data_IF_699184385721
#
_entry.id   IF_699184385721
#
_cell.length_a   1.000
_cell.length_b   1.000
_cell.length_c   1.000
_cell.angle_alpha   90.00
_cell.angle_beta   90.00
_cell.angle_gamma   90.00
#
_symmetry.space_group_name_H-M   'P 1'
#
loop_
_entity.id
_entity.type
_entity.pdbx_description
1 polymer ?
#
# COMPACT_ATOMS: atom_id res chain seq x y z
N UNK A 1 3.76 -7.71 -22.94
CA UNK A 1 2.44 -8.40 -22.38
C UNK A 1 1.44 -7.20 -21.66
N UNK A 2 0.64 -6.81 -22.63
CA UNK A 2 -0.28 -5.55 -21.78
C UNK A 2 -1.96 -6.40 -21.12
N UNK A 3 -2.32 -5.47 -19.97
CA UNK A 3 -2.89 -5.62 -18.92
C UNK A 3 -4.51 -6.16 -19.70
N UNK A 4 -4.88 -5.42 -21.01
CA UNK A 4 -6.05 -5.68 -21.30
C UNK A 4 -5.67 -6.86 -21.83
N UNK A 5 -4.87 -7.57 -22.19
CA UNK A 5 -5.15 -8.76 -22.79
C UNK A 5 -4.52 -9.72 -22.04
N UNK A 6 -3.84 -10.01 -21.08
CA UNK A 6 -4.14 -10.84 -19.74
C UNK A 6 -5.19 -10.81 -19.03
N UNK A 7 -6.06 -9.79 -19.20
CA UNK A 7 -7.27 -9.86 -18.71
C UNK A 7 -8.43 -10.65 -19.54
N UNK A 8 -8.28 -10.20 -20.83
CA UNK A 8 -9.06 -11.37 -21.88
C UNK A 8 -8.99 -12.82 -21.87
N UNK A 9 -7.14 -12.92 -21.81
CA UNK A 9 -6.69 -14.42 -21.36
C UNK A 9 -7.54 -14.93 -20.52
N UNK A 10 -7.64 -14.46 -19.28
CA UNK A 10 -7.96 -15.34 -18.07
C UNK A 10 -9.57 -15.48 -18.40
N UNK A 11 -9.87 -14.71 -18.77
CA UNK A 11 -11.23 -14.57 -19.26
C UNK A 11 -11.80 -15.66 -20.41
N UNK A 12 -11.27 -15.83 -21.21
CA UNK A 12 -11.72 -16.42 -22.63
C UNK A 12 -11.17 -17.68 -21.64
N UNK A 13 -10.01 -18.36 -21.19
CA UNK A 13 -10.03 -19.20 -21.04
C UNK A 13 -10.61 -20.33 -19.72
N UNK A 14 -11.25 -19.44 -19.09
CA UNK A 14 -12.41 -19.73 -17.90
C UNK A 14 -13.49 -20.34 -18.56
N UNK A 15 -14.03 -20.24 -20.18
CA UNK A 15 -14.68 -20.87 -20.97
C UNK A 15 -14.73 -22.06 -21.07
N UNK A 16 -13.83 -22.79 -21.72
CA UNK A 16 -13.74 -23.68 -21.89
C UNK A 16 -13.78 -25.24 -21.45
N UNK A 17 -14.06 -25.31 -20.09
CA UNK A 17 -14.24 -26.61 -19.00
C UNK A 17 -15.55 -26.41 -18.43
N UNK A 18 -16.28 -25.39 -18.38
CA UNK A 18 -17.10 -25.21 -17.78
C UNK A 18 -18.75 -24.44 -17.63
N UNK A 19 -18.89 -24.94 -19.22
CA UNK A 19 -20.06 -24.10 -19.96
C UNK A 19 -21.32 -24.91 -19.72
N UNK A 20 -21.63 -25.52 -18.53
CA UNK A 20 -22.95 -25.98 -18.30
C UNK A 20 -23.89 -25.26 -16.84
N UNK A 21 -22.64 -25.45 -15.38
CA UNK A 21 -22.73 -25.18 -14.47
C UNK A 21 -22.53 -23.53 -13.94
N UNK A 22 -21.28 -22.57 -14.84
CA UNK A 22 -20.75 -21.83 -14.62
C UNK A 22 -21.78 -20.23 -14.90
N UNK A 23 -22.31 -21.03 -16.17
CA UNK A 23 -23.74 -20.40 -16.57
C UNK A 23 -24.83 -20.10 -16.16
N UNK A 24 -25.10 -21.21 -15.06
CA UNK A 24 -26.03 -21.06 -14.44
C UNK A 24 -25.94 -20.56 -12.71
N UNK A 25 -24.27 -20.58 -12.42
CA UNK A 25 -23.74 -19.77 -11.32
C UNK A 25 -23.40 -18.42 -11.50
N UNK A 26 -22.90 -17.85 -12.39
CA UNK A 26 -22.99 -16.77 -13.07
C UNK A 26 -24.53 -15.80 -12.90
N UNK A 27 -25.19 -16.52 -13.97
CA UNK A 27 -26.88 -15.91 -14.00
C UNK A 27 -27.20 -16.31 -12.66
N UNK A 28 -27.34 -17.09 -12.02
CA UNK A 28 -27.53 -16.82 -10.13
C UNK A 28 -26.77 -15.69 -9.92
N UNK A 29 -27.28 -14.37 -9.33
CA UNK A 29 -26.75 -13.25 -7.92
C UNK A 29 -25.73 -14.39 -7.26
N UNK A 30 -24.67 -14.26 -7.16
CA UNK A 30 -24.17 -14.94 -5.94
C UNK A 30 -24.85 -13.54 -5.38
N UNK A 31 -25.30 -14.22 -4.00
CA UNK A 31 -27.06 -12.98 -3.68
C UNK A 31 -26.79 -11.79 -3.95
N UNK A 32 -27.27 -11.21 -4.58
CA UNK A 32 -27.44 -10.14 -5.35
C UNK A 32 -27.39 -9.12 -4.03
N UNK A 33 -26.19 -8.53 -3.63
CA UNK A 33 -26.07 -7.43 -2.98
C UNK A 33 -26.90 -6.25 -3.49
N UNK A 34 -28.31 -6.03 -3.40
CA UNK A 34 -29.72 -5.37 -3.63
C UNK A 34 -29.18 -3.89 -2.77
N UNK A 35 -28.28 -4.27 -2.65
CA UNK A 35 -27.85 -2.74 -1.55
C UNK A 35 -28.26 -1.41 -2.87
N UNK A 36 -29.10 -0.42 -3.10
CA UNK A 36 -29.41 0.64 -3.86
C UNK A 36 -27.97 1.38 -4.25
N UNK A 37 -27.11 1.38 -3.01
CA UNK A 37 -25.95 2.40 -3.04
C UNK A 37 -24.53 1.76 -3.05
N UNK A 38 -24.74 0.19 -4.18
CA UNK A 38 -23.53 -0.32 -4.57
C UNK A 38 -23.94 -0.14 -6.01
N UNK A 39 -22.59 0.80 -6.97
CA UNK A 39 -23.18 0.29 -8.03
C UNK A 39 -21.93 -0.49 -8.74
N UNK A 40 -22.09 -1.82 -9.10
CA UNK A 40 -21.56 -2.73 -9.44
C UNK A 40 -21.47 -3.12 -11.18
N UNK A 41 -19.99 -3.19 -11.81
CA UNK A 41 -20.29 -3.20 -12.73
C UNK A 41 -18.72 -4.66 -13.26
N UNK A 42 -19.26 -5.20 -14.07
CA UNK A 42 -18.55 -6.43 -14.69
C UNK A 42 -17.02 -5.71 -15.36
N UNK A 43 -16.04 -6.88 -15.61
CA UNK A 43 -15.36 -6.85 -15.65
C UNK A 43 -15.48 -6.49 -17.64
N UNK A 44 -16.10 -7.36 -17.78
CA UNK A 44 -16.33 -7.83 -19.26
C UNK A 44 -16.64 -6.17 -19.78
N UNK A 45 -17.91 -5.49 -19.25
CA UNK A 45 -17.97 -4.17 -19.64
C UNK A 45 -17.17 -3.45 -19.91
N UNK A 46 -16.70 -3.26 -18.30
CA UNK A 46 -15.26 -2.79 -18.60
C UNK A 46 -14.08 -2.40 -19.39
N UNK A 47 -14.12 -3.77 -19.86
CA UNK A 47 -13.11 -4.23 -21.31
C UNK A 47 -13.69 -3.58 -22.90
N UNK A 48 -15.28 -3.59 -23.00
CA UNK A 48 -15.37 -3.00 -24.13
C UNK A 48 -15.23 -1.49 -23.72
N UNK A 49 -15.69 -0.76 -22.60
CA UNK A 49 -15.48 0.74 -22.85
C UNK A 49 -14.41 1.05 -22.82
N UNK A 50 -13.48 0.42 -22.24
CA UNK A 50 -11.51 0.63 -22.84
C UNK A 50 -11.17 0.76 -23.88
N UNK A 51 -11.84 -0.48 -24.93
CA UNK A 51 -11.78 -0.30 -26.57
C UNK A 51 -12.68 0.81 -27.20
N UNK A 52 -13.43 1.11 -26.75
CA UNK A 52 -14.05 2.28 -27.49
C UNK A 52 -12.90 3.27 -27.33
N UNK A 53 -12.68 3.92 -25.74
CA UNK A 53 -11.71 4.48 -25.93
C UNK A 53 -10.72 4.78 -26.75
N UNK A 54 -9.89 3.61 -27.02
CA UNK A 54 -8.85 3.20 -27.74
C UNK A 54 -9.51 3.72 -29.69
N UNK A 55 -10.50 2.87 -29.86
CA UNK A 55 -11.40 3.65 -31.14
C UNK A 55 -11.15 5.03 -31.14
N UNK A 56 -12.21 5.44 -30.46
CA UNK A 56 -12.18 7.18 -30.31
C UNK A 56 -11.35 7.84 -30.29
N UNK A 57 -10.04 7.43 -29.88
CA UNK A 57 -8.89 8.09 -29.07
C UNK A 57 -7.49 7.76 -29.74
N UNK A 58 -7.95 7.54 -31.24
CA UNK A 58 -5.83 6.64 -31.90
C UNK A 58 -5.19 8.06 -31.66
N UNK A 59 -4.93 8.84 -31.39
CA UNK A 59 -4.11 10.08 -31.30
C UNK A 59 -3.02 9.81 -29.95
N UNK A 60 -3.61 9.04 -29.22
CA UNK A 60 -3.35 8.54 -28.09
C UNK A 60 -2.33 7.59 -27.90
N UNK A 61 -2.44 6.90 -28.78
CA UNK A 61 -1.30 5.63 -29.43
C UNK A 61 -0.19 6.13 -29.15
N UNK A 62 0.89 5.85 -28.15
CA UNK A 62 2.28 6.10 -28.21
C UNK A 62 2.43 7.10 -27.51
N UNK A 63 1.29 8.01 -26.67
CA UNK A 63 1.77 9.50 -26.18
C UNK A 63 1.85 9.21 -24.98
N UNK A 64 1.99 10.68 -24.45
CA UNK A 64 2.22 10.94 -22.79
C UNK A 64 1.15 11.08 -22.34
N UNK A 65 0.45 10.25 -21.36
CA UNK A 65 -1.00 10.23 -20.88
C UNK A 65 -0.87 10.69 -19.07
N UNK A 66 -1.91 11.29 -18.54
CA UNK A 66 -2.25 11.62 -17.14
C UNK A 66 -3.61 11.14 -17.19
N UNK A 67 -3.77 10.66 -16.13
CA UNK A 67 -5.34 10.47 -15.75
C UNK A 67 -5.19 10.42 -14.10
N UNK A 68 -6.25 11.39 -13.63
CA UNK A 68 -6.96 11.70 -12.20
C UNK A 68 -7.55 10.58 -12.02
N UNK A 69 -8.02 9.82 -10.43
CA UNK A 69 -8.70 9.20 -10.10
C UNK A 69 -10.29 10.15 -9.55
N UNK A 70 -11.33 9.41 -10.03
CA UNK A 70 -12.36 9.51 -10.29
C UNK A 70 -13.75 8.79 -9.61
N UNK A 71 -12.95 7.77 -9.27
CA UNK A 71 -13.78 6.37 -8.57
C UNK A 71 -13.16 5.10 -9.78
N UNK A 72 -13.43 4.14 -8.89
CA UNK A 72 -12.69 2.70 -9.37
C UNK A 72 -13.47 2.19 -10.55
N UNK A 73 -14.11 2.28 -11.12
CA UNK A 73 -14.86 1.96 -12.34
C UNK A 73 -13.96 2.62 -13.62
N UNK A 74 -13.93 3.88 -13.68
CA UNK A 74 -13.17 4.82 -14.77
C UNK A 74 -12.00 4.62 -14.25
N UNK A 75 -11.27 4.45 -13.25
CA UNK A 75 -9.70 4.91 -13.42
C UNK A 75 -9.02 3.47 -13.47
N UNK A 76 -10.25 1.80 -13.29
CA UNK A 76 -9.93 0.80 -14.30
C UNK A 76 -10.02 0.63 -15.58
N UNK A 77 -10.92 1.53 -15.93
CA UNK A 77 -11.39 1.49 -17.52
C UNK A 77 -10.22 2.23 -18.42
N UNK A 78 -9.99 3.55 -17.48
CA UNK A 78 -9.00 3.86 -18.02
C UNK A 78 -7.13 3.48 -18.11
N UNK A 79 -7.06 2.12 -16.95
CA UNK A 79 -5.27 1.94 -16.65
C UNK A 79 -5.61 0.67 -18.09
N UNK A 80 -6.87 0.21 -18.47
CA UNK A 80 -7.23 -1.12 -19.53
C UNK A 80 -6.76 0.11 -21.13
N UNK A 81 -7.19 0.97 -21.14
CA UNK A 81 -7.76 2.05 -22.26
C UNK A 81 -5.57 2.12 -22.63
N UNK A 82 -5.13 2.66 -21.92
CA UNK A 82 -4.03 3.02 -22.17
C UNK A 82 -2.76 2.51 -21.65
N UNK A 83 -2.55 1.27 -21.03
CA UNK A 83 -1.93 0.36 -21.05
C UNK A 83 -1.80 -0.78 -22.00
N UNK A 84 -0.57 -0.42 -22.86
CA UNK A 84 0.24 -1.31 -24.20
C UNK A 84 -1.09 -0.38 -25.23
N UNK A 85 -1.47 0.78 -24.96
CA UNK A 85 -1.73 1.44 -25.92
C UNK A 85 -0.69 3.37 -25.98
N UNK A 86 -0.44 3.53 -24.95
CA UNK A 86 0.26 4.78 -24.65
C UNK A 86 1.57 4.38 -24.30
N UNK A 87 2.57 5.46 -24.21
CA UNK A 87 4.16 5.13 -24.13
C UNK A 87 4.15 5.74 -22.43
N UNK A 88 3.73 6.51 -22.18
CA UNK A 88 3.53 6.66 -20.64
C UNK A 88 2.33 7.38 -20.07
N UNK A 89 2.22 6.45 -18.87
CA UNK A 89 0.52 6.80 -17.79
C UNK A 89 1.10 7.43 -16.69
N UNK A 90 0.76 8.50 -16.43
CA UNK A 90 0.86 9.21 -15.16
C UNK A 90 -0.33 8.92 -14.26
N UNK A 91 -0.73 8.51 -13.37
CA UNK A 91 -1.81 8.40 -12.18
C UNK A 91 -1.24 9.52 -11.63
N UNK A 92 -1.98 10.18 -11.54
CA UNK A 92 -2.20 11.28 -10.87
C UNK A 92 -2.87 11.69 -9.48
N UNK A 93 -2.02 12.02 -8.49
CA UNK A 93 -2.43 11.90 -6.90
C UNK A 93 -3.83 13.29 -7.07
N UNK A 94 -4.09 13.17 -6.37
CA UNK A 94 -5.61 14.04 -5.90
C UNK A 94 -4.87 15.48 -5.38
N UNK A 95 -3.36 15.10 -4.84
CA UNK A 95 -2.71 16.09 -4.12
C UNK A 95 -1.82 17.02 -5.39
N UNK A 96 -0.44 17.40 -4.11
CA UNK A 96 0.95 18.21 -5.13
C UNK A 96 1.29 16.61 -5.52
N UNK A 97 1.26 16.82 -6.88
CA UNK A 97 1.75 16.24 -8.00
C UNK A 97 3.55 16.64 -8.06
N UNK A 98 4.01 16.27 -8.75
CA UNK A 98 5.43 16.42 -9.17
C UNK A 98 4.95 17.05 -10.68
N UNK A 99 5.72 17.90 -11.16
CA UNK A 99 5.62 18.26 -12.44
C UNK A 99 5.54 17.70 -13.49
N UNK A 100 4.42 17.58 -14.29
CA UNK A 100 4.04 16.91 -15.47
C UNK A 100 5.20 16.87 -16.74
N UNK A 101 5.73 15.83 -17.59
CA UNK A 101 6.19 16.51 -18.63
C UNK A 101 5.07 17.38 -19.93
N UNK A 102 6.13 18.37 -20.47
CA UNK A 102 4.88 19.62 -20.99
C UNK A 102 4.70 19.06 -22.11
N UNK A 103 4.80 18.03 -23.00
CA UNK A 103 4.22 16.81 -23.87
C UNK A 103 3.12 15.80 -22.92
N UNK A 104 2.80 16.10 -22.20
CA UNK A 104 1.78 15.40 -21.63
C UNK A 104 0.30 15.70 -21.39
N UNK A 105 -0.24 14.76 -21.99
CA UNK A 105 -1.98 15.28 -22.42
C UNK A 105 -2.71 14.28 -21.07
N UNK A 106 -3.72 15.42 -20.55
CA UNK A 106 -4.02 15.44 -19.42
C UNK A 106 -6.01 14.91 -19.79
N UNK A 107 -6.29 13.55 -19.42
CA UNK A 107 -7.02 12.90 -19.85
C UNK A 107 -8.37 13.32 -19.52
N UNK A 108 -9.27 14.31 -20.21
CA UNK A 108 -10.52 14.86 -19.58
C UNK A 108 -11.74 14.26 -19.95
N UNK A 109 -11.88 12.72 -20.30
CA UNK A 109 -12.89 12.27 -20.96
C UNK A 109 -13.17 12.52 -22.61
N UNK A 110 -13.90 11.46 -23.42
CA UNK A 110 -14.00 11.50 -24.26
C UNK A 110 -14.11 12.67 -24.90
N UNK A 111 -13.42 13.19 -26.25
CA UNK A 111 -13.82 14.61 -26.77
C UNK A 111 -14.76 14.21 -27.78
N UNK A 112 -16.04 14.75 -28.07
CA UNK A 112 -16.15 14.80 -29.53
C UNK A 112 -15.70 15.42 -30.33
N UNK A 113 -15.56 15.31 -31.41
CA UNK A 113 -15.36 15.81 -32.75
C UNK A 113 -13.46 16.42 -33.15
N UNK A 114 -12.43 15.22 -33.03
CA UNK A 114 -11.35 15.98 -33.41
C UNK A 114 -10.96 14.95 -34.00
N UNK A 115 -10.68 14.42 -35.65
CA UNK A 115 -10.22 13.94 -36.73
C UNK A 115 -8.58 14.35 -35.90
N UNK A 116 -7.60 13.38 -35.29
CA UNK A 116 -6.33 13.46 -34.66
C UNK A 116 -5.68 12.40 -35.69
N UNK A 117 -4.70 12.65 -36.64
CA UNK A 117 -3.58 11.90 -37.28
C UNK A 117 -2.91 11.04 -36.47
N UNK A 118 -2.52 9.60 -36.41
CA UNK A 118 -1.91 8.35 -35.40
C UNK A 118 -0.23 8.84 -36.07
N UNK A 119 -0.20 8.98 -34.60
CA UNK A 119 1.69 9.08 -35.57
C UNK A 119 2.62 7.90 -35.16
N UNK A 120 1.54 6.76 -34.94
CA UNK A 120 2.62 5.31 -34.81
C UNK A 120 1.67 4.69 -35.19
N UNK A 121 2.14 3.19 -36.57
CA UNK A 121 1.76 3.06 -37.25
C UNK A 121 1.07 1.69 -37.01
N UNK A 122 -0.09 0.98 -37.06
CA UNK A 122 -0.97 -0.24 -36.54
C UNK A 122 -0.17 -1.36 -36.22
N UNK A 123 -0.02 -1.94 -35.20
CA UNK A 123 0.56 -3.15 -34.96
C UNK A 123 1.97 -2.92 -34.16
N UNK A 124 2.27 -1.42 -34.41
CA UNK A 124 3.53 -1.74 -33.58
C UNK A 124 3.48 -2.02 -31.54
N UNK A 125 4.10 -2.42 -31.07
CA UNK A 125 3.67 -2.93 -29.81
C UNK A 125 4.01 -1.86 -28.62
N UNK A 126 3.41 -1.00 -27.87
CA UNK A 126 3.89 0.20 -27.33
C UNK A 126 3.89 -0.59 -26.09
N UNK A 127 4.93 -0.67 -25.47
CA UNK A 127 5.18 -0.90 -23.99
C UNK A 127 4.95 0.27 -22.92
N UNK A 128 3.94 0.68 -22.07
CA UNK A 128 3.96 1.58 -21.36
C UNK A 128 4.88 1.78 -20.12
N UNK A 129 4.93 2.59 -19.74
CA UNK A 129 5.87 2.88 -17.89
C UNK A 129 4.75 3.95 -17.39
N UNK A 130 4.25 2.90 -16.51
CA UNK A 130 3.25 3.59 -15.57
C UNK A 130 3.90 4.50 -14.28
N UNK A 131 3.74 5.96 -14.18
CA UNK A 131 4.63 6.34 -13.25
C UNK A 131 3.59 7.18 -11.93
N UNK A 132 4.13 6.60 -10.93
CA UNK A 132 3.45 6.63 -9.76
C UNK A 132 4.02 7.58 -8.87
N UNK A 133 3.63 8.67 -8.08
CA UNK A 133 4.07 9.75 -7.10
C UNK A 133 4.08 9.31 -5.94
N UNK A 134 5.43 9.23 -5.22
CA UNK A 134 6.10 9.01 -3.96
C UNK A 134 5.47 10.20 -3.13
N UNK A 135 4.83 9.34 -1.82
CA UNK A 135 4.42 10.09 -0.88
C UNK A 135 4.87 11.44 -0.17
N UNK A 136 5.91 11.86 -0.62
CA UNK A 136 6.39 13.22 -0.29
C UNK A 136 6.83 13.62 1.16
N UNK A 137 6.74 11.88 2.08
CA UNK A 137 7.23 12.10 3.94
C UNK A 137 8.39 12.80 4.25
N UNK A 138 9.37 13.36 3.45
CA UNK A 138 10.85 13.28 4.19
C UNK A 138 11.34 14.46 2.60
N UNK A 139 10.62 14.76 1.14
CA UNK A 139 11.25 15.80 0.85
C UNK A 139 9.97 15.39 -0.55
N UNK A 140 10.19 16.21 -1.54
CA UNK A 140 8.89 17.04 -2.75
C UNK A 140 8.50 15.06 -3.32
N UNK A 141 7.40 15.05 -3.81
CA UNK A 141 7.10 14.09 -4.34
C UNK A 141 8.22 14.39 -5.36
N UNK A 142 7.94 12.63 -6.05
CA UNK A 142 8.78 12.24 -7.28
C UNK A 142 8.23 11.13 -8.66
N UNK A 143 8.23 11.47 -9.90
CA UNK A 143 7.69 10.40 -10.20
C UNK A 143 8.91 9.27 -10.62
N UNK A 144 7.78 8.01 -10.38
CA UNK A 144 8.80 6.59 -10.51
C UNK A 144 8.21 6.03 -11.91
N UNK A 145 9.03 5.49 -12.92
CA UNK A 145 8.57 4.83 -13.53
C UNK A 145 8.59 3.03 -13.43
N UNK A 146 7.74 2.74 -13.78
CA UNK A 146 7.26 1.21 -13.49
C UNK A 146 6.56 0.38 -14.87
N UNK A 147 6.84 -0.77 -15.22
CA UNK A 147 6.01 -1.58 -16.09
C UNK A 147 5.28 -2.52 -15.70
N UNK A 148 4.28 -2.56 -16.32
CA UNK A 148 3.01 -3.99 -15.74
C UNK A 148 3.97 -5.27 -14.87
N UNK A 149 5.04 -5.91 -15.89
CA UNK A 149 5.76 -6.64 -15.73
C UNK A 149 5.78 -7.00 -14.65
N UNK A 150 6.72 -5.67 -13.62
CA UNK A 150 7.03 -5.64 -12.32
C UNK A 150 6.46 -4.84 -11.52
N UNK A 151 4.93 -4.27 -11.77
CA UNK A 151 3.87 -4.42 -10.92
C UNK A 151 3.24 -5.50 -10.82
N UNK A 152 3.18 -6.44 -11.70
CA UNK A 152 2.41 -7.20 -11.71
C UNK A 152 3.48 -8.70 -11.14
N UNK A 153 4.59 -8.70 -11.07
CA UNK A 153 6.02 -9.71 -10.68
C UNK A 153 5.28 -10.65 -9.22
N UNK A 154 4.44 -9.58 -7.89
CA UNK A 154 4.03 -10.29 -7.03
C UNK A 154 2.69 -11.24 -7.22
N UNK A 155 2.15 -10.92 -7.94
CA UNK A 155 0.68 -11.02 -8.29
C UNK A 155 0.61 -12.76 -8.36
N UNK A 156 -0.38 -13.42 -7.53
CA UNK A 156 -0.80 -14.70 -7.71
C UNK A 156 -1.77 -15.06 -8.27
N UNK A 157 -2.02 -15.86 -9.25
CA UNK A 157 -3.41 -16.29 -10.08
C UNK A 157 -3.48 -17.36 -9.15
N UNK A 158 -4.67 -17.74 -8.63
CA UNK A 158 -5.30 -19.18 -8.14
C UNK A 158 -6.70 -19.13 -8.50
N UNK A 159 -7.01 -19.74 -9.55
CA UNK A 159 -8.47 -19.70 -10.23
C UNK A 159 -9.30 -20.73 -9.49
N UNK A 160 -8.81 -21.86 -8.75
CA UNK A 160 -9.35 -23.03 -7.97
C UNK A 160 -9.66 -22.35 -6.79
N UNK A 161 -9.63 -21.26 -6.05
CA UNK A 161 -10.48 -21.23 -5.06
C UNK A 161 -11.51 -20.23 -5.19
N UNK A 162 -12.53 -20.01 -4.08
CA UNK A 162 -13.61 -18.60 -4.89
C UNK A 162 -13.29 -17.42 -4.83
N UNK A 163 -13.22 -16.65 -6.05
CA UNK A 163 -12.51 -15.55 -5.66
C UNK A 163 -13.12 -14.65 -4.33
N UNK A 164 -11.26 -13.95 -4.06
CA UNK A 164 -11.86 -13.49 -2.90
C UNK A 164 -12.49 -12.33 -3.46
N UNK A 165 -12.86 -11.27 -2.34
CA UNK A 165 -13.59 -9.87 -2.13
C UNK A 165 -12.59 -9.31 -2.08
N UNK A 166 -11.36 -8.31 -2.55
CA UNK A 166 -11.11 -6.99 -1.59
C UNK A 166 -11.37 -5.81 -1.64
N UNK A 167 -11.35 -5.82 -0.29
CA UNK A 167 -11.59 -4.07 0.22
C UNK A 167 -10.28 -3.60 -0.12
N UNK A 168 -10.26 -2.36 -0.96
CA UNK A 168 -9.30 -0.96 -1.22
C UNK A 168 -9.59 -0.27 -0.53
N UNK A 169 -8.78 0.07 0.65
CA UNK A 169 -8.70 0.96 1.82
C UNK A 169 -7.88 2.24 0.78
N UNK A 170 -7.16 1.54 0.08
CA UNK A 170 -5.20 2.87 -0.12
C UNK A 170 -5.94 3.42 -1.48
N UNK A 171 -5.68 4.68 -1.32
CA UNK A 171 -5.52 5.17 -3.04
C UNK A 171 -5.32 4.89 -4.01
N UNK A 172 -6.13 3.77 -5.19
CA UNK A 172 -5.75 2.88 -6.24
C UNK A 172 -4.72 3.55 -7.05
N UNK A 173 -3.87 4.99 -7.43
CA UNK A 173 -3.31 5.67 -7.95
C UNK A 173 -1.76 5.89 -7.02
N UNK A 174 -1.87 5.16 -5.77
CA UNK A 174 -0.47 4.89 -4.85
C UNK A 174 0.01 3.14 -5.46
N UNK A 175 1.24 3.58 -5.07
CA UNK A 175 1.20 2.19 -5.22
C UNK A 175 1.12 0.91 -4.70
N UNK A 176 0.60 1.10 -3.23
CA UNK A 176 -0.17 0.30 -2.34
C UNK A 176 -1.38 -0.13 -2.95
N UNK A 177 -2.32 0.68 -3.40
CA UNK A 177 -3.71 1.08 -3.86
C UNK A 177 -3.60 0.32 -4.69
N UNK A 178 -2.91 0.50 -5.77
CA UNK A 178 -2.42 -0.23 -7.25
C UNK A 178 -1.94 -2.00 -7.42
N UNK A 179 -1.46 -1.84 -6.19
CA UNK A 179 -0.91 -3.58 -5.93
C UNK A 179 -2.11 -4.02 -5.33
N UNK A 180 -2.70 -3.42 -4.79
CA UNK A 180 -4.41 -4.26 -4.64
C UNK A 180 -5.19 -3.92 -5.48
N UNK A 181 -5.72 -3.88 -6.15
CA UNK A 181 -6.00 -3.57 -7.69
C UNK A 181 -5.54 -4.35 -8.42
N UNK A 182 -4.19 -4.73 -9.13
CA UNK A 182 -3.73 -5.21 -9.49
C UNK A 182 -3.99 -6.63 -9.36
N UNK A 183 -3.72 -7.09 -8.05
CA UNK A 183 -3.67 -8.65 -7.52
C UNK A 183 -5.70 -8.48 -7.62
N UNK A 184 -6.34 -8.16 -7.39
CA UNK A 184 -8.05 -7.92 -7.38
C UNK A 184 -7.77 -8.29 -8.58
N UNK A 185 -7.67 -7.94 -9.75
CA UNK A 185 -8.19 -8.20 -11.48
C UNK A 185 -7.94 -9.02 -11.70
N UNK A 186 -6.02 -9.17 -11.59
CA UNK A 186 -5.40 -10.60 -12.20
C UNK A 186 -6.13 -11.89 -11.77
N UNK A 187 -6.28 -12.08 -10.61
CA UNK A 187 -6.60 -13.29 -9.51
C UNK A 187 -8.60 -13.55 -9.59
N UNK A 188 -9.13 -12.98 -10.76
CA UNK A 188 -10.69 -12.88 -10.81
C UNK A 188 -11.28 -12.81 -9.69
N UNK A 189 -10.73 -12.19 -8.73
CA UNK A 189 -11.27 -11.21 -7.32
C UNK A 189 -12.11 -10.05 -7.90
N UNK A 190 -13.38 -9.82 -6.94
CA UNK A 190 -14.11 -8.77 -6.92
C UNK A 190 -13.22 -7.61 -6.02
N UNK A 191 -13.58 -6.44 -6.31
CA UNK A 191 -12.70 -5.42 -5.42
C UNK A 191 -13.90 -4.24 -5.16
N UNK A 192 -13.64 -4.11 -3.80
CA UNK A 192 -15.13 -3.07 -2.98
C UNK A 192 -13.93 -1.80 -2.78
N UNK A 193 -14.26 -0.65 -3.32
CA UNK A 193 -13.90 0.81 -3.19
C UNK A 193 -14.32 1.21 -1.83
N UNK A 194 -13.49 1.22 -1.18
CA UNK A 194 -13.93 1.85 0.44
C UNK A 194 -12.18 2.69 0.48
N UNK A 195 -12.19 3.37 -0.70
CA UNK A 195 -10.42 4.16 -0.43
C UNK A 195 -11.01 5.83 -0.03
N UNK A 196 -12.02 5.68 0.06
CA UNK A 196 -12.78 7.37 0.97
C UNK A 196 -13.65 7.09 1.85
N UNK A 197 -13.53 8.15 2.23
CA UNK A 197 -14.65 8.41 3.33
C UNK A 197 -14.35 7.98 5.18
N UNK A 198 -14.91 8.53 5.75
CA UNK A 198 -14.38 7.67 7.33
C UNK A 198 -14.66 6.23 7.75
N UNK A 199 -14.01 6.01 8.84
CA UNK A 199 -13.89 4.80 9.30
C UNK A 199 -15.58 3.70 9.02
N UNK A 200 -16.25 4.46 9.62
CA UNK A 200 -17.73 4.06 9.48
C UNK A 200 -18.45 3.64 8.59
N UNK A 201 -18.45 4.59 7.34
CA UNK A 201 -18.62 4.95 6.71
C UNK A 201 -17.72 3.62 5.38
N UNK A 202 -16.50 3.33 5.34
CA UNK A 202 -15.70 2.37 4.79
C UNK A 202 -16.28 0.70 5.21
N UNK A 203 -16.65 1.36 6.88
CA UNK A 203 -16.89 -0.45 7.25
C UNK A 203 -18.36 -0.73 6.36
N UNK A 204 -19.32 0.34 6.31
CA UNK A 204 -20.46 0.33 6.09
C UNK A 204 -20.47 -0.23 4.67
N UNK A 205 -19.82 -0.33 3.43
CA UNK A 205 -19.41 -0.36 2.60
C UNK A 205 -19.08 -1.63 2.32
N UNK A 206 -17.78 -2.14 3.13
CA UNK A 206 -17.05 -3.41 3.39
C UNK A 206 -18.11 -4.85 3.80
N UNK A 207 -19.34 -4.00 4.79
CA UNK A 207 -20.02 -5.26 5.00
C UNK A 207 -21.45 -5.40 4.23
N UNK A 208 -21.61 -4.45 3.27
CA UNK A 208 -22.66 -4.19 2.20
C UNK A 208 -22.12 -5.25 1.12
N UNK A 209 -20.76 -5.28 1.06
CA UNK A 209 -20.08 -6.23 -0.06
C UNK A 209 -19.67 -7.35 0.32
N UNK A 210 -20.07 -7.30 1.34
CA UNK A 210 -19.71 -9.22 2.54
C UNK A 210 -18.34 -9.04 2.07
N UNK A 211 -17.02 -8.56 2.03
CA UNK A 211 -15.73 -8.13 2.16
C UNK A 211 -15.30 -9.63 2.71
N UNK A 212 -14.38 -10.16 1.79
CA UNK A 212 -13.57 -11.48 2.66
C UNK A 212 -11.92 -11.21 2.76
N UNK A 213 -11.62 -10.05 2.00
CA UNK A 213 -10.35 -9.35 2.00
C UNK A 213 -9.82 -8.33 1.71
N UNK A 214 -8.61 -7.93 3.15
CA UNK A 214 -8.95 -6.65 3.57
C UNK A 214 -7.08 -6.03 3.38
N UNK A 215 -6.79 -5.06 2.83
CA UNK A 215 -5.46 -4.78 2.61
C UNK A 215 -5.26 -3.41 3.05
N UNK A 216 -4.56 -3.04 4.37
CA UNK A 216 -4.42 -1.70 4.91
C UNK A 216 -3.27 -1.62 5.58
N UNK A 217 -2.91 0.04 6.00
CA UNK A 217 -1.79 -0.05 6.97
C UNK A 217 -1.64 -0.35 8.26
N UNK A 218 -0.54 -0.59 9.11
CA UNK A 218 -0.75 -0.90 9.87
C UNK A 218 -1.69 -0.06 11.09
N UNK A 219 -0.85 1.11 10.38
CA UNK A 219 -2.05 2.32 11.28
C UNK A 219 -3.59 2.03 11.35
N UNK A 220 -3.94 1.93 9.98
CA UNK A 220 -5.67 1.76 9.35
C UNK A 220 -5.94 0.29 9.89
N UNK A 221 -5.41 -0.31 10.17
CA UNK A 221 -5.66 -1.56 10.60
C UNK A 221 -6.04 -1.67 12.20
N UNK A 222 -5.17 -0.44 13.11
CA UNK A 222 -5.72 -0.01 14.35
C UNK A 222 -6.30 0.98 14.72
N UNK A 223 -6.79 1.61 13.66
CA UNK A 223 -8.10 2.29 13.32
C UNK A 223 -9.35 1.47 13.34
N UNK A 224 -8.77 0.51 12.42
CA UNK A 224 -10.17 -0.42 11.96
C UNK A 224 -10.49 -1.25 13.18
N UNK A 225 -9.86 -2.02 13.90
CA UNK A 225 -9.85 -2.68 15.37
C UNK A 225 -10.86 -1.93 16.69
N UNK A 226 -10.32 -0.83 16.21
CA UNK A 226 -11.08 0.45 17.62
C UNK A 226 -12.29 0.36 17.45
N UNK A 227 -12.63 0.73 16.13
CA UNK A 227 -13.94 0.53 15.61
C UNK A 227 -15.04 -0.40 15.87
N UNK A 228 -14.95 -1.48 16.81
CA UNK A 228 -14.97 -2.77 17.29
C UNK A 228 -16.35 -3.31 16.02
N UNK A 229 -16.49 -2.39 14.96
CA UNK A 229 -17.43 -3.26 13.74
C UNK A 229 -16.82 -4.28 12.81
N UNK A 230 -15.49 -4.68 12.92
CA UNK A 230 -15.19 -5.79 12.13
C UNK A 230 -15.24 -7.09 12.31
N UNK A 231 -16.30 -7.37 13.58
CA UNK A 231 -16.42 -8.75 13.82
C UNK A 231 -17.76 -9.46 12.63
N UNK A 232 -17.87 -8.33 12.03
CA UNK A 232 -19.13 -8.88 11.00
C UNK A 232 -18.97 -9.16 9.34
N UNK A 233 -17.48 -9.14 9.66
CA UNK A 233 -17.42 -9.24 8.31
C UNK A 233 -16.37 -10.69 8.31
N UNK A 234 -16.62 -11.52 7.35
CA UNK A 234 -16.11 -12.49 6.62
C UNK A 234 -14.48 -12.57 6.21
N UNK A 235 -13.27 -12.01 6.95
CA UNK A 235 -12.27 -11.70 6.54
C UNK A 235 -11.61 -13.01 6.47
N UNK A 236 -11.14 -13.51 5.56
CA UNK A 236 -10.07 -14.65 5.13
C UNK A 236 -8.89 -14.39 5.16
N UNK A 237 -8.31 -13.45 4.78
CA UNK A 237 -6.86 -12.61 4.15
C UNK A 237 -6.82 -11.68 4.36
N UNK A 238 -5.75 -10.89 5.38
CA UNK A 238 -5.49 -9.76 6.12
C UNK A 238 -3.97 -9.60 5.24
N UNK A 239 -3.97 -8.22 4.99
CA UNK A 239 -2.23 -7.81 4.48
C UNK A 239 -2.92 -6.59 5.24
N UNK A 240 -1.31 -6.21 5.40
CA UNK A 240 -1.01 -5.26 5.93
C UNK A 240 0.83 -4.99 5.08
N UNK A 241 0.68 -3.26 5.18
CA UNK A 241 1.53 -3.10 4.35
C UNK A 241 2.10 -1.50 4.43
N UNK A 242 3.83 -0.83 4.11
CA UNK A 242 3.64 0.55 4.08
C UNK A 242 4.01 1.24 4.98
N UNK A 243 3.65 0.32 6.35
CA UNK A 243 4.84 0.57 7.87
C UNK A 243 5.33 -0.45 8.62
N UNK A 244 6.02 -0.12 9.30
CA UNK A 244 6.62 -1.42 10.20
C UNK A 244 5.02 -2.11 10.96
N UNK A 245 4.98 -3.19 10.82
CA UNK A 245 3.75 -4.47 11.39
C UNK A 245 4.95 -4.66 12.72
N UNK A 246 4.02 -4.58 13.83
CA UNK A 246 5.14 -4.83 15.16
C UNK A 246 3.81 -6.23 15.32
N UNK A 247 4.36 -7.01 16.87
CA UNK A 247 3.72 -8.27 17.00
C UNK A 247 2.79 -7.86 17.77
N UNK A 248 2.42 -6.83 17.88
CA UNK A 248 1.34 -6.29 19.24
C UNK A 248 -0.10 -6.23 18.20
N UNK A 249 0.26 -5.98 16.87
CA UNK A 249 -0.83 -5.67 15.58
C UNK A 249 -0.89 -7.12 15.33
N UNK A 250 0.05 -8.07 15.11
CA UNK A 250 -0.37 -9.31 14.50
C UNK A 250 -0.85 -10.14 14.99
N UNK A 251 -0.53 -9.96 16.78
CA UNK A 251 -1.12 -10.51 17.35
C UNK A 251 -2.68 -10.13 17.98
N UNK A 252 -3.32 -9.17 17.91
CA UNK A 252 -4.29 -8.77 17.97
C UNK A 252 -5.29 -9.05 16.79
N UNK A 253 -4.84 -9.17 15.28
CA UNK A 253 -5.34 -9.50 14.31
C UNK A 253 -5.52 -10.69 14.10
N UNK A 254 -4.86 -11.59 14.97
CA UNK A 254 -4.66 -13.19 14.73
C UNK A 254 -5.62 -13.42 16.02
N UNK A 255 -6.31 -12.90 17.43
CA UNK A 255 -6.70 -12.72 18.05
C UNK A 255 -8.47 -13.10 18.11
N UNK A 256 -8.42 -12.01 16.80
CA UNK A 256 -9.74 -11.37 16.50
C UNK A 256 -9.93 -12.24 14.95
N UNK A 257 -9.09 -12.94 13.85
CA UNK A 257 -9.32 -13.34 13.03
C UNK A 257 -8.48 -14.92 13.25
N UNK A 258 -8.68 -15.98 13.81
CA UNK A 258 -7.93 -16.75 13.98
C UNK A 258 -7.74 -17.93 12.75
N UNK A 259 -8.73 -17.72 11.76
CA UNK A 259 -8.58 -18.50 10.44
C UNK A 259 -7.91 -17.68 9.83
N UNK A 260 -7.82 -16.61 9.43
CA UNK A 260 -7.49 -15.79 8.56
C UNK A 260 -6.00 -16.23 7.85
N UNK A 261 -5.97 -15.67 7.03
CA UNK A 261 -4.51 -15.57 6.25
C UNK A 261 -3.75 -14.11 6.62
N UNK A 262 -3.05 -13.87 7.70
CA UNK A 262 -2.69 -12.72 8.19
C UNK A 262 -0.76 -12.90 7.40
N UNK A 263 -0.97 -11.66 6.46
CA UNK A 263 0.26 -11.30 5.66
C UNK A 263 0.77 -9.99 5.49
N UNK A 264 2.24 -9.50 6.36
CA UNK A 264 2.90 -8.24 6.19
C UNK A 264 3.90 -7.93 4.90
N UNK A 265 3.85 -7.27 4.15
CA UNK A 265 4.42 -6.70 2.82
C UNK A 265 5.02 -5.70 3.31
N UNK A 266 6.48 -5.66 2.85
CA UNK A 266 7.44 -5.18 3.09
C UNK A 266 7.54 -4.41 1.09
N UNK A 267 7.17 -3.18 0.78
CA UNK A 267 7.46 -2.82 -0.90
C UNK A 267 7.52 -1.40 -0.45
N UNK A 268 8.29 -0.94 -1.66
CA UNK A 268 8.49 0.60 -1.64
C UNK A 268 8.45 1.00 -3.32
N UNK A 269 8.11 2.47 -3.43
CA UNK A 269 7.71 2.91 -5.01
C UNK A 269 9.21 2.76 -5.74
N UNK A 270 10.29 2.51 -5.16
CA UNK A 270 11.69 2.35 -5.96
C UNK A 270 11.69 0.83 -6.05
N UNK A 271 11.93 0.46 -5.15
CA UNK A 271 11.83 -1.19 -5.28
C UNK A 271 11.23 -1.94 -5.96
N UNK A 272 9.80 -2.07 -5.73
CA UNK A 272 8.74 -2.55 -6.13
C UNK A 272 8.15 -3.35 -4.72
N UNK A 273 7.74 -4.39 -4.83
CA UNK A 273 7.49 -5.26 -4.03
C UNK A 273 8.53 -6.16 -3.50
N UNK A 274 9.03 -6.15 -2.23
CA UNK A 274 10.40 -6.75 -1.83
C UNK A 274 10.05 -8.63 -1.02
N UNK A 275 9.27 -9.00 -0.40
CA UNK A 275 8.56 -9.11 -0.11
C UNK A 275 7.37 -9.15 0.97
N UNK A 276 6.83 -10.69 0.95
CA UNK A 276 5.32 -10.97 2.12
C UNK A 276 5.93 -12.21 2.92
N UNK A 277 5.64 -11.66 4.25
CA UNK A 277 5.95 -12.39 5.55
C UNK A 277 4.34 -13.17 6.14
N UNK A 278 4.33 -14.34 6.29
CA UNK A 278 2.98 -14.64 6.22
C UNK A 278 3.04 -15.95 8.18
N UNK A 279 4.21 -15.72 8.71
CA UNK A 279 4.59 -16.83 9.89
C UNK A 279 4.39 -16.26 10.96
N UNK A 280 3.11 -15.24 10.97
CA UNK A 280 2.53 -14.45 12.38
C UNK A 280 3.90 -13.62 12.89
N UNK A 281 5.51 -13.87 12.72
CA UNK A 281 5.96 -12.67 13.18
C UNK A 281 6.22 -11.44 12.72
N UNK A 282 6.53 -10.49 13.71
CA UNK A 282 7.30 -9.10 13.29
C UNK A 282 8.49 -9.56 12.38
N UNK A 283 9.42 -9.14 11.59
CA UNK A 283 10.34 -9.09 10.88
C UNK A 283 10.58 -9.64 9.72
N UNK A 284 11.15 -10.60 8.90
CA UNK A 284 11.39 -11.32 8.40
C UNK A 284 12.38 -12.67 8.73
N UNK A 285 12.32 -13.50 8.16
CA UNK A 285 13.78 -14.69 8.78
C UNK A 285 15.29 -14.09 8.15
N UNK A 286 16.13 -13.93 8.57
CA UNK A 286 17.76 -13.74 8.49
C UNK A 286 17.96 -14.61 7.27
N UNK A 287 17.83 -15.39 6.89
CA UNK A 287 18.16 -16.63 6.02
C UNK A 287 17.52 -16.29 4.57
N UNK A 288 17.20 -15.09 4.80
CA UNK A 288 16.47 -14.44 3.27
C UNK A 288 17.82 -13.76 2.77
N UNK A 289 18.63 -13.10 3.81
CA UNK A 289 19.88 -12.53 3.07
C UNK A 289 20.49 -12.43 2.53
N UNK A 290 20.75 -14.63 2.99
CA UNK A 290 21.31 -15.25 1.55
C UNK A 290 20.74 -15.89 0.31
N UNK A 291 19.42 -16.17 0.89
CA UNK A 291 18.76 -17.34 -0.49
C UNK A 291 18.09 -16.12 -1.09
N UNK A 292 17.71 -14.88 -1.09
CA UNK A 292 16.87 -14.07 -1.39
C UNK A 292 15.64 -14.63 -1.00
N UNK A 293 14.45 -13.90 -1.68
CA UNK A 293 13.03 -14.38 -1.87
C UNK A 293 12.50 -13.92 -2.72
N UNK A 294 12.00 -15.52 -3.66
CA UNK A 294 11.50 -15.44 -4.97
C UNK A 294 12.08 -14.49 -5.39
N UNK A 295 13.18 -14.46 -6.11
CA UNK A 295 14.16 -13.85 -6.92
C UNK A 295 14.51 -12.69 -6.50
N UNK A 296 13.98 -12.28 -5.72
CA UNK A 296 14.36 -10.96 -5.13
C UNK A 296 15.68 -10.93 -4.17
N UNK A 297 16.47 -10.58 -4.48
CA UNK A 297 17.56 -10.86 -3.42
C UNK A 297 17.77 -9.31 -2.45
N UNK A 298 18.20 -10.25 -1.37
CA UNK A 298 18.11 -8.83 -0.14
C UNK A 298 19.76 -8.82 0.59
N UNK A 299 20.15 -7.68 0.97
CA UNK A 299 21.42 -7.72 1.57
C UNK A 299 21.13 -6.41 2.65
N UNK A 300 22.10 -6.02 4.01
CA UNK A 300 22.44 -5.41 4.75
C UNK A 300 23.63 -4.91 4.48
N UNK A 301 23.82 -3.04 4.22
CA UNK A 301 25.06 -2.94 4.21
C UNK A 301 25.73 -2.03 5.37
N UNK A 302 26.76 -1.15 5.10
CA UNK A 302 27.32 -1.39 6.27
C UNK A 302 26.80 -0.33 7.45
N UNK A 303 25.74 0.47 6.51
CA UNK A 303 24.91 1.52 7.91
C UNK A 303 23.58 1.15 8.18
N UNK A 304 23.46 -0.39 8.59
CA UNK A 304 22.58 -1.25 8.95
C UNK A 304 21.16 -1.05 8.33
N UNK A 305 21.72 -0.39 6.38
CA UNK A 305 20.12 -0.08 5.58
C UNK A 305 19.77 -1.81 5.36
N UNK A 306 18.52 -1.73 4.88
CA UNK A 306 18.29 -2.82 4.37
C UNK A 306 18.56 -2.26 2.29
N UNK A 307 19.08 -3.39 2.06
CA UNK A 307 19.01 -2.97 0.23
C UNK A 307 18.88 -4.68 -0.62
N UNK A 308 17.86 -3.82 -1.68
CA UNK A 308 16.93 -4.74 -2.22
C UNK A 308 17.88 -4.99 -3.84
N UNK A 309 17.71 -5.56 -4.67
CA UNK A 309 18.32 -5.52 -5.62
C UNK A 309 16.55 -6.32 -6.46
N UNK A 310 15.66 -5.38 -6.96
CA UNK A 310 14.76 -5.64 -7.63
C UNK A 310 14.63 -6.64 -8.77
N UNK A 311 13.85 -6.95 -9.45
CA UNK A 311 13.69 -8.05 -10.88
C UNK A 311 13.93 -7.78 -11.70
N UNK A 312 13.51 -6.12 -11.76
CA UNK A 312 13.20 -5.38 -12.69
C UNK A 312 14.31 -3.88 -12.64
N UNK A 313 15.17 -3.41 -13.18
CA UNK A 313 15.57 -2.20 -12.76
C UNK A 313 14.37 -1.04 -12.86
N UNK A 314 14.37 -0.18 -11.93
CA UNK A 314 13.42 1.03 -12.50
C UNK A 314 14.41 2.14 -13.34
N UNK A 315 13.46 2.89 -14.27
CA UNK A 315 14.25 3.54 -15.10
C UNK A 315 14.77 4.51 -14.51
N UNK A 316 13.84 4.98 -13.40
CA UNK A 316 13.82 6.58 -13.12
C UNK A 316 13.75 6.95 -11.77
N UNK A 317 14.27 7.93 -11.25
CA UNK A 317 14.34 8.25 -9.39
C UNK A 317 15.43 7.51 -8.55
N UNK A 318 16.15 6.73 -9.06
CA UNK A 318 16.61 5.36 -8.37
C UNK A 318 17.92 5.59 -8.27
N UNK A 319 18.98 6.02 -9.51
CA UNK A 319 20.35 6.03 -10.05
C UNK A 319 21.08 6.43 -8.38
N UNK A 320 20.66 7.22 -7.65
CA UNK A 320 21.81 7.12 -6.74
C UNK A 320 21.54 6.45 -5.33
N UNK A 321 21.13 6.08 -5.14
CA UNK A 321 20.68 4.95 -4.12
C UNK A 321 21.11 3.91 -4.35
N UNK A 322 21.56 3.51 -5.71
CA UNK A 322 22.03 1.96 -6.61
C UNK A 322 23.09 1.69 -6.58
N UNK A 323 23.81 0.41 -5.95
CA UNK A 323 25.02 0.12 -6.14
C UNK A 323 25.42 -0.54 -7.60
N UNK A 324 26.72 -0.87 -7.79
CA UNK A 324 27.47 -1.14 -9.02
C UNK A 324 26.85 -2.77 -8.90
N UNK A 325 26.15 -3.47 -8.06
CA UNK A 325 25.46 -4.68 -7.95
C UNK A 325 23.96 -4.54 -8.28
N UNK A 326 23.52 -3.78 -8.27
CA UNK A 326 22.36 -2.98 -8.92
C UNK A 326 20.89 -3.55 -7.50
N UNK A 327 22.10 -3.25 -6.43
CA UNK A 327 20.89 -3.06 -5.63
C UNK A 327 20.93 -1.53 -4.84
N UNK A 328 19.13 -1.43 -4.70
CA UNK A 328 18.94 -0.12 -4.10
C UNK A 328 18.73 -0.38 -2.50
N UNK A 329 19.22 1.13 -1.98
CA UNK A 329 19.29 1.24 -0.97
C UNK A 329 18.17 2.01 -0.42
N UNK A 330 17.41 1.33 0.52
CA UNK A 330 16.11 1.89 0.97
C UNK A 330 15.54 2.48 1.99
N UNK A 331 16.94 3.18 2.72
CA UNK A 331 17.26 3.85 3.83
C UNK A 331 16.30 3.39 4.82
N UNK A 332 15.82 1.77 5.06
CA UNK A 332 14.90 1.36 6.55
C UNK A 332 16.18 0.48 7.09
N UNK A 333 16.37 1.06 8.25
CA UNK A 333 17.71 0.64 9.08
C UNK A 333 16.91 -0.66 9.65
N UNK A 334 17.53 -1.52 10.13
CA UNK A 334 17.64 -2.87 10.45
C UNK A 334 18.51 -3.24 11.63
N UNK A 335 17.62 -4.09 12.19
CA UNK A 335 18.74 -5.12 13.55
C UNK A 335 18.20 -6.39 12.82
N UNK A 336 19.06 -7.13 13.55
CA UNK A 336 19.00 -8.59 13.58
C UNK A 336 19.30 -9.42 14.83
N UNK A 337 18.07 -10.10 15.34
CA UNK A 337 18.04 -10.29 16.62
C UNK A 337 17.05 -12.21 16.38
N UNK A 338 18.48 -12.85 17.20
CA UNK A 338 17.46 -14.28 16.64
C UNK A 338 17.35 -14.92 15.60
N UNK A 339 18.20 -14.71 15.08
CA UNK A 339 18.08 -15.38 13.36
C UNK A 339 16.75 -14.55 12.16
N UNK A 340 16.68 -13.02 12.93
CA UNK A 340 15.77 -12.61 12.03
C UNK A 340 15.60 -11.09 12.07
N UNK A 341 15.14 -10.72 10.98
CA UNK A 341 15.83 -9.26 10.75
C UNK A 341 14.31 -8.12 11.52
N UNK A 342 14.68 -7.34 12.20
CA UNK A 342 13.67 -6.12 12.75
C UNK A 342 13.88 -4.85 12.36
N UNK A 343 12.78 -4.28 11.50
CA UNK A 343 13.10 -2.74 11.21
C UNK A 343 13.09 -2.13 12.33
N UNK A 344 13.92 -0.69 12.41
CA UNK A 344 14.04 0.31 13.29
C UNK A 344 13.35 1.73 12.63
N UNK A 345 13.40 1.56 11.73
CA UNK A 345 12.59 3.01 10.41
C UNK A 345 13.71 3.09 9.87
N UNK A 346 13.26 4.62 9.43
CA UNK A 346 13.89 5.24 8.13
C UNK A 346 15.10 6.08 8.85
N UNK A 347 16.28 6.19 8.09
CA UNK A 347 17.11 7.10 8.41
C UNK A 347 17.49 8.08 8.74
N UNK A 348 16.37 8.56 8.03
CA UNK A 348 16.19 10.28 8.06
C UNK A 348 15.11 10.82 9.05
N UNK A 349 14.55 9.31 9.68
CA UNK A 349 13.75 9.99 10.85
C UNK A 349 14.50 9.90 12.25
N UNK A 350 15.79 9.74 12.36
CA UNK A 350 16.26 9.36 13.87
C UNK A 350 15.95 11.13 14.48
N UNK A 351 15.81 10.83 15.93
CA UNK A 351 16.10 11.70 16.77
C UNK A 351 17.12 12.11 17.13
N UNK A 352 17.78 13.19 17.30
CA UNK A 352 19.49 13.68 18.20
C UNK A 352 19.23 14.16 19.49
N UNK A 353 19.62 13.24 20.34
CA UNK A 353 19.41 13.73 21.88
C UNK A 353 20.96 13.61 22.82
N UNK A 354 20.92 14.52 22.81
CA UNK A 354 22.54 14.64 23.22
C UNK A 354 23.46 13.96 22.51
N UNK A 355 23.61 13.84 21.53
CA UNK A 355 24.77 13.05 20.54
C UNK A 355 24.36 11.70 20.44
N UNK A 356 23.11 11.18 21.49
CA UNK A 356 22.72 9.96 20.77
C UNK A 356 21.52 9.78 19.93
N UNK A 357 21.46 8.56 18.65
CA UNK A 357 20.65 8.43 17.79
C UNK A 357 19.26 7.38 18.54
N UNK A 358 18.16 8.17 18.58
CA UNK A 358 16.65 7.34 18.97
C UNK A 358 15.98 6.91 17.69
N UNK A 359 15.86 5.53 17.16
CA UNK A 359 14.86 5.63 16.38
C UNK A 359 13.04 5.74 17.35
N UNK A 360 12.28 6.55 16.66
CA UNK A 360 11.27 6.71 17.09
C UNK A 360 10.12 5.46 17.29
N UNK A 361 10.25 4.69 16.07
CA UNK A 361 9.86 3.58 15.89
C UNK A 361 10.06 2.58 16.89
N UNK A 362 11.38 2.38 17.56
CA UNK A 362 11.48 1.27 18.30
C UNK A 362 10.72 1.87 19.67
N UNK A 363 11.37 3.06 20.08
CA UNK A 363 10.04 3.78 21.35
C UNK A 363 8.87 3.49 21.10
N UNK A 364 8.23 3.94 19.78
CA UNK A 364 6.61 3.53 20.13
C UNK A 364 6.60 1.84 20.12
N UNK A 365 6.97 1.13 19.60
CA UNK A 365 6.65 -0.30 19.31
C UNK A 365 7.02 -0.60 21.20
N UNK A 366 7.86 0.04 21.92
CA UNK A 366 7.80 -0.20 23.68
C UNK A 366 6.21 0.08 24.02
N UNK A 367 5.92 1.56 23.70
CA UNK A 367 4.41 1.93 23.76
C UNK A 367 3.20 1.20 23.85
N UNK A 368 3.48 0.88 22.48
CA UNK A 368 2.11 -0.01 21.89
C UNK A 368 2.11 -1.73 22.46
N UNK A 369 3.01 -2.08 23.00
CA UNK A 369 3.33 -3.38 23.51
C UNK A 369 2.50 -3.00 25.02
N UNK A 370 1.91 -2.05 25.62
CA UNK A 370 1.69 -1.92 26.92
C UNK A 370 -0.14 -1.89 26.56
N UNK A 371 -0.70 -2.85 27.69
CA UNK A 371 -2.45 -3.09 27.52
C UNK A 371 -2.61 -1.24 28.00
N UNK A 372 -4.14 -1.21 27.23
CA UNK A 372 -4.49 0.40 27.66
C UNK A 372 -4.05 1.36 26.39
N UNK A 373 -3.17 0.97 25.73
CA UNK A 373 -2.78 1.97 24.08
C UNK A 373 -2.95 1.31 22.71
N UNK A 374 -3.76 2.31 22.26
CA UNK A 374 -4.38 1.75 21.29
C UNK A 374 -3.19 1.96 20.13
N UNK A 375 -2.67 3.02 19.85
CA UNK A 375 -1.65 4.35 19.04
C UNK A 375 -1.01 4.78 19.44
N UNK A 376 0.34 4.71 19.04
CA UNK A 376 1.36 6.07 19.77
C UNK A 376 2.21 6.88 18.42
N UNK A 377 2.81 7.77 18.40
CA UNK A 377 3.49 8.25 18.22
C UNK A 377 4.96 9.18 18.50
N UNK A 378 5.59 9.15 18.22
CA UNK A 378 7.56 9.10 18.83
C UNK A 378 7.72 10.49 17.97
N UNK A 379 8.28 11.26 18.07
CA UNK A 379 9.05 12.73 17.76
C UNK A 379 10.09 13.45 19.16
N UNK A 380 10.88 13.92 18.34
CA UNK A 380 11.70 14.95 18.58
C UNK A 380 11.23 16.18 18.81
N UNK A 381 10.92 16.83 19.89
CA UNK A 381 10.77 18.56 20.27
C UNK A 381 12.21 19.00 20.85
N UNK A 382 12.05 20.26 20.57
CA UNK A 382 13.47 21.15 21.08
C UNK A 382 12.98 21.62 22.37
N UNK A 383 14.24 21.17 23.36
CA UNK A 383 14.69 21.60 24.42
C UNK A 383 15.96 22.34 24.75
N UNK A 384 15.20 23.94 25.71
CA UNK A 384 16.36 25.04 25.80
C UNK A 384 17.73 24.05 26.40
N UNK A 385 17.72 22.97 27.10
CA UNK A 385 18.56 22.30 27.70
C UNK A 385 19.37 21.12 27.38
N UNK A 386 18.53 20.73 26.65
CA UNK A 386 19.20 19.29 25.71
C UNK A 386 19.73 19.55 24.25
N UNK A 387 19.38 20.17 23.71
CA UNK A 387 18.68 20.56 22.44
C UNK A 387 17.69 19.55 21.93
N UNK A 388 17.46 18.76 22.11
CA UNK A 388 15.65 17.72 21.70
C UNK A 388 15.95 16.64 22.42
N UNK A 389 14.62 16.66 23.03
CA UNK A 389 14.22 15.29 23.99
C UNK A 389 13.19 14.88 23.00
N UNK A 390 12.60 13.21 23.23
CA UNK A 390 11.81 12.65 23.22
C UNK A 390 10.58 12.90 23.65
N UNK A 391 9.52 13.07 22.47
CA UNK A 391 7.92 13.17 23.08
C UNK A 391 7.10 12.09 22.70
N UNK A 392 6.16 12.29 23.16
CA UNK A 392 5.14 10.90 22.33
C UNK A 392 3.72 11.59 23.04
N UNK A 393 3.22 11.43 21.62
CA UNK A 393 1.87 11.51 21.45
C UNK A 393 0.94 9.75 21.81
N UNK A 394 -0.49 9.72 22.44
CA UNK A 394 -0.75 8.85 23.19
C UNK A 394 -2.26 8.34 22.50
N UNK A 395 -2.38 7.44 22.21
CA UNK A 395 -4.14 7.28 22.20
C UNK A 395 -4.16 6.12 22.97
N UNK A 396 -5.06 6.34 24.10
CA UNK A 396 -5.34 5.34 25.06
C UNK A 396 -6.78 4.39 25.14
N UNK A 397 -6.51 3.76 25.40
CA UNK A 397 -8.36 2.75 25.65
C UNK A 397 -9.43 3.80 26.04
N UNK A 398 -10.57 3.64 25.58
CA UNK A 398 -11.64 3.99 26.47
C UNK A 398 -11.39 3.63 27.94
N UNK A 399 -12.30 4.32 28.77
CA UNK A 399 -11.87 4.24 30.25
C UNK A 399 -10.82 4.13 31.24
N UNK A 400 -9.66 4.24 30.23
CA UNK A 400 -8.28 3.97 30.75
C UNK A 400 -7.28 5.33 32.04
N UNK A 401 -7.32 4.66 32.67
CA UNK A 401 -6.78 5.81 33.79
C UNK A 401 -5.53 6.36 33.35
N UNK A 402 -5.68 7.51 32.97
CA UNK A 402 -4.28 8.40 32.07
C UNK A 402 -2.93 8.52 32.86
N UNK A 403 -3.15 8.90 34.26
CA UNK A 403 -2.15 8.48 35.33
C UNK A 403 -1.25 7.20 35.85
N UNK A 404 -1.74 6.50 35.66
CA UNK A 404 -1.54 5.34 35.92
C UNK A 404 -1.25 4.46 34.66
N UNK A 405 -1.76 4.95 33.10
CA UNK A 405 -1.19 4.56 32.19
C UNK A 405 0.20 5.13 31.51
N UNK A 406 0.39 6.90 31.91
CA UNK A 406 1.53 7.58 31.40
C UNK A 406 2.31 6.96 32.59
N UNK A 407 2.67 6.59 33.89
CA UNK A 407 3.41 5.73 34.53
C UNK A 407 4.15 4.47 34.29
N UNK A 408 2.97 4.20 34.17
CA UNK A 408 3.19 2.62 32.87
C UNK A 408 4.36 2.32 32.07
N UNK A 409 3.64 3.37 31.10
CA UNK A 409 4.67 3.42 30.03
C UNK A 409 6.13 3.78 30.08
N UNK A 410 6.25 5.19 31.10
CA UNK A 410 7.73 5.62 31.41
C UNK A 410 8.36 4.43 32.11
N UNK A 411 7.75 3.09 33.07
CA UNK A 411 8.44 2.12 33.84
C UNK A 411 9.02 1.31 32.82
N UNK A 412 7.90 0.92 32.00
CA UNK A 412 7.58 -0.41 30.72
C UNK A 412 9.43 -0.26 29.72
N UNK A 413 9.46 1.76 29.38
CA UNK A 413 9.82 2.57 28.49
C UNK A 413 11.83 2.13 29.21
N UNK A 414 11.56 2.41 30.18
CA UNK A 414 13.25 2.48 31.70
C UNK A 414 13.48 1.34 31.34
N UNK A 415 12.95 -0.12 31.10
CA UNK A 415 13.06 -1.36 31.19
C UNK A 415 13.53 -1.81 30.31
N UNK A 416 13.21 -1.30 29.18
CA UNK A 416 13.42 -1.98 27.78
C UNK A 416 14.72 -1.30 26.99
N UNK A 417 14.60 0.65 27.10
CA UNK A 417 15.39 1.15 26.11
C UNK A 417 16.32 2.08 27.42
N UNK A 418 17.71 2.65 26.84
CA UNK A 418 18.18 3.41 27.42
C UNK A 418 17.39 4.80 27.52
N UNK A 419 18.22 5.01 28.79
CA UNK A 419 17.63 6.69 29.12
C UNK A 419 17.49 7.66 28.37
N UNK A 420 18.06 7.95 27.40
CA UNK A 420 18.03 8.78 26.25
C UNK A 420 16.93 8.79 24.90
N UNK A 421 16.33 7.45 25.50
CA UNK A 421 14.95 7.39 24.53
C UNK A 421 13.90 7.00 25.14
N UNK A 422 13.86 7.50 26.74
CA UNK A 422 12.73 7.24 27.25
C UNK A 422 12.28 8.80 27.08
N UNK A 423 10.51 8.49 26.78
CA UNK A 423 9.68 9.71 26.90
C UNK A 423 9.91 10.61 27.55
N UNK A 424 10.48 12.10 27.78
CA UNK A 424 10.43 12.94 28.33
C UNK A 424 9.13 13.54 28.58
N UNK A 425 8.11 13.74 27.65
CA UNK A 425 6.98 13.99 27.50
C UNK A 425 5.90 13.21 27.14
N UNK A 426 5.07 13.15 27.59
CA UNK A 426 3.78 12.29 26.56
C UNK A 426 2.49 12.58 27.05
N UNK A 427 2.07 13.02 26.05
CA UNK A 427 0.74 13.80 25.45
C UNK A 427 -0.25 12.84 25.50
N UNK A 428 -1.66 12.46 25.72
CA UNK A 428 -2.46 11.69 25.23
C UNK A 428 -4.02 12.57 24.47
N UNK A 429 -3.54 11.76 22.90
CA UNK A 429 -4.28 12.40 22.32
C UNK A 429 -5.85 11.69 21.72
N UNK A 430 -6.87 12.35 21.25
CA UNK A 430 -8.01 11.36 20.61
C UNK A 430 -7.87 10.77 19.24
N UNK A 431 -6.47 11.44 18.94
CA UNK A 431 -6.28 10.36 17.24
C UNK A 431 -5.05 10.77 17.14
N UNK A 432 -4.14 10.20 16.20
CA UNK A 432 -2.98 10.73 15.96
C UNK A 432 -2.86 11.39 14.15
N UNK A 433 -2.29 11.87 13.65
CA UNK A 433 -2.47 12.67 12.42
C UNK A 433 -2.12 11.59 11.17
N UNK A 434 -2.49 11.58 10.78
CA UNK A 434 -2.08 10.44 9.37
C UNK A 434 -2.24 11.29 8.18
N UNK A 435 -1.03 11.46 7.45
CA UNK A 435 -0.83 11.79 5.91
C UNK A 435 -2.26 11.07 4.88
N UNK A 436 -2.12 11.46 3.60
CA UNK A 436 -2.82 11.29 2.37
C UNK A 436 -2.93 9.90 2.55
N UNK A 437 -1.70 8.94 2.64
CA UNK A 437 -1.89 7.58 2.32
C UNK A 437 -2.09 7.02 3.63
N UNK A 438 -2.88 7.38 4.50
CA UNK A 438 -2.95 6.45 5.96
C UNK A 438 -1.92 6.51 6.77
N UNK A 439 -0.92 7.08 6.69
CA UNK A 439 0.46 6.48 7.87
C UNK A 439 0.40 7.86 8.57
N UNK A 440 0.80 7.66 9.84
CA UNK A 440 1.23 8.46 10.45
C UNK A 440 1.94 9.50 9.93
N UNK A 441 1.72 10.98 10.11
CA UNK A 441 2.32 12.16 9.58
C UNK A 441 3.59 12.08 10.23
N UNK A 442 4.66 11.86 10.05
CA UNK A 442 6.19 12.38 11.12
C UNK A 442 6.81 13.60 10.75
N UNK A 443 6.00 14.94 10.23
CA UNK A 443 6.25 15.93 9.75
C UNK A 443 5.95 15.87 11.36
N UNK A 444 6.87 17.23 12.04
CA UNK A 444 6.48 18.36 13.24
C UNK A 444 5.52 18.76 13.51
N UNK A 445 4.93 18.25 14.65
CA UNK A 445 3.62 19.57 14.63
C UNK A 445 3.81 21.26 14.51
N UNK A 446 3.47 21.85 13.93
CA UNK A 446 3.26 23.08 13.71
C UNK A 446 3.24 23.48 15.45
N UNK A 447 3.97 24.31 15.64
CA UNK A 447 4.01 24.97 16.88
C UNK A 447 2.82 25.48 17.39
#
# INVERSE_FOLDING_TARGET
MQLLHRLKELYESADDSVNGELLEASSKPVDSVSDPNLNTISLPRIIAEAELIRAKEPHLRGATVAIRYQGLNDFVRLLLAFDGWSAALYLLPEDDAPQLPDDCQFWAGLQSDVKRDTSLPEGQHVVTHWYIATSGTTSKPKWIAHQLAGLTASVRVNLEQMPLRWGLLYQPFRFAGLQVLLQGLLSGASIVDASDGDISRRIKLLRAATTTALSATPSMWRQLLLSGELETLPLSQLTLGGEIADQGLLNMLRARFSEARIIHIYASTEAGVGFSVSDGKAGFPEAWLKDGYYGVKLKINAHHHLCIKPLQLPKSGVKNRMDAQGYIDSEDMVEIIDGRVYFLGRAGGVINVGGNKVHPQQVEQVILSIEGVLSARVYGSKSSVMGSLVSAEVVAEADTELTALKKKIILQCMQRLARYQVPMRIDFVKQIKTNETGKIDRRQPSE
#
